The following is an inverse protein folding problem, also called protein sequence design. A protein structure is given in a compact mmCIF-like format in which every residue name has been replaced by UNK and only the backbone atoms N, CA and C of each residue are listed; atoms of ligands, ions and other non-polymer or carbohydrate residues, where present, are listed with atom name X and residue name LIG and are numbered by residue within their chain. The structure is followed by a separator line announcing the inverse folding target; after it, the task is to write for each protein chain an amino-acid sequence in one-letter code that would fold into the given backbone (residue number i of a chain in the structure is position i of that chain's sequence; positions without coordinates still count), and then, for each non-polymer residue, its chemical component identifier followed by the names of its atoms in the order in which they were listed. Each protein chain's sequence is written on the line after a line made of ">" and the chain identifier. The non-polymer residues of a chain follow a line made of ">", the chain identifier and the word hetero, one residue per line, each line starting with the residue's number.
data_IF_173642267994
#
_entry.id   IF_173642267994
#
_cell.length_a   1.000
_cell.length_b   1.000
_cell.length_c   1.000
_cell.angle_alpha   90.00
_cell.angle_beta   90.00
_cell.angle_gamma   90.00
#
_symmetry.space_group_name_H-M   'P 1'
#
loop_
_entity.id
_entity.type
_entity.pdbx_description
1 polymer ?
#
# COMPACT_ATOMS: atom_id res chain seq x y z
N UNK A 1 4.49 -8.99 6.92
CA UNK A 1 3.41 -8.49 6.52
C UNK A 1 4.38 -7.43 5.49
N UNK A 2 4.96 -6.65 5.97
CA UNK A 2 5.86 -5.85 4.90
C UNK A 2 6.26 -6.16 3.50
N UNK A 3 6.69 -7.12 3.47
CA UNK A 3 7.60 -7.83 2.58
C UNK A 3 6.36 -8.17 1.97
N UNK A 4 5.15 -8.61 1.84
CA UNK A 4 4.50 -9.29 1.39
C UNK A 4 3.33 -7.97 0.80
N UNK A 5 2.94 -6.82 1.08
CA UNK A 5 2.79 -5.78 0.57
C UNK A 5 3.87 -5.04 0.03
N UNK A 6 5.05 -5.03 0.18
CA UNK A 6 5.95 -4.58 -1.31
C UNK A 6 5.62 -5.47 -2.52
N UNK A 7 5.69 -6.40 -2.59
CA UNK A 7 5.26 -7.55 -3.40
C UNK A 7 4.42 -7.08 -4.08
N UNK A 8 3.46 -7.03 -3.62
CA UNK A 8 1.98 -6.81 -4.00
C UNK A 8 1.68 -5.56 -5.02
N UNK A 9 2.65 -4.23 -3.97
CA UNK A 9 2.30 -3.64 -4.59
C UNK A 9 3.14 -3.26 -5.85
N UNK A 10 4.59 -3.87 -6.27
CA UNK A 10 5.57 -3.75 -6.64
C UNK A 10 5.50 -4.51 -7.84
N UNK A 11 4.33 -5.64 -7.83
CA UNK A 11 4.20 -6.34 -8.91
C UNK A 11 3.90 -6.13 -10.30
N UNK A 12 4.09 -4.48 -10.54
CA UNK A 12 3.22 -4.24 -12.19
C UNK A 12 4.16 -3.09 -12.49
N UNK A 13 5.50 -3.06 -11.51
CA UNK A 13 6.42 -1.85 -11.69
C UNK A 13 5.93 -0.86 -10.51
N UNK A 14 5.04 -0.93 -9.89
CA UNK A 14 4.85 0.67 -8.94
C UNK A 14 6.13 0.07 -7.74
N UNK A 15 6.50 1.05 -7.07
CA UNK A 15 7.71 1.32 -6.30
C UNK A 15 6.55 1.96 -4.97
N UNK A 16 7.07 1.09 -4.09
CA UNK A 16 6.80 1.19 -2.66
C UNK A 16 7.71 2.04 -2.27
N UNK A 17 7.79 3.47 -1.66
CA UNK A 17 9.31 4.43 -1.08
C UNK A 17 8.90 5.41 0.33
N UNK A 18 7.33 4.04 0.65
CA UNK A 18 7.43 4.06 2.29
C UNK A 18 6.18 3.12 2.96
N UNK A 19 6.38 2.82 3.57
CA UNK A 19 5.65 2.40 4.56
C UNK A 19 5.39 2.06 5.77
N UNK A 20 4.82 2.34 6.58
CA UNK A 20 4.35 1.98 8.12
C UNK A 20 3.15 1.05 8.35
N UNK A 21 3.71 0.63 9.05
CA UNK A 21 2.57 -0.65 9.64
C UNK A 21 2.83 -0.17 11.13
N UNK A 22 1.09 -0.42 11.84
CA UNK A 22 1.66 -0.76 13.35
C UNK A 22 0.21 -1.49 13.58
N UNK A 23 0.57 -1.74 15.06
CA UNK A 23 -0.82 -2.70 15.53
C UNK A 23 -1.91 -1.77 16.32
N UNK A 24 -3.45 -1.33 15.67
CA UNK A 24 -4.25 -1.00 16.16
C UNK A 24 -5.28 -2.01 17.42
N UNK A 25 -4.81 -3.47 17.13
CA UNK A 25 -5.36 -4.54 18.20
C UNK A 25 -4.75 -5.87 18.15
N UNK A 26 -5.71 -6.95 18.95
CA UNK A 26 -5.29 -8.44 18.44
C UNK A 26 -5.80 -8.52 16.70
N UNK A 27 -4.83 -9.03 16.04
CA UNK A 27 -5.36 -8.91 14.57
C UNK A 27 -5.46 -8.12 13.39
N UNK A 28 -5.51 -6.70 13.82
CA UNK A 28 -5.47 -5.71 13.28
C UNK A 28 -4.56 -5.11 13.19
N UNK A 29 -4.04 -4.33 12.25
CA UNK A 29 -2.82 -3.36 11.71
C UNK A 29 -3.47 -2.68 10.91
N UNK A 30 -3.06 -1.30 11.29
CA UNK A 30 -3.06 0.18 9.98
C UNK A 30 -1.85 0.20 9.63
N UNK A 31 -1.82 0.04 8.37
CA UNK A 31 -0.49 1.09 6.72
C UNK A 31 -1.11 2.06 6.81
N UNK A 32 -0.36 3.33 6.69
CA UNK A 32 0.15 4.13 5.23
C UNK A 32 1.53 3.75 4.66
N UNK A 33 0.82 4.34 3.53
CA UNK A 33 1.86 3.83 2.25
C UNK A 33 1.98 5.05 1.37
N UNK A 34 3.27 4.80 0.78
CA UNK A 34 3.52 6.25 -0.64
C UNK A 34 3.96 5.06 -1.54
N UNK A 35 3.33 5.06 -2.55
CA UNK A 35 3.57 4.77 -3.63
C UNK A 35 3.83 5.43 -5.34
N UNK A 36 4.97 5.03 -5.81
CA UNK A 36 5.07 5.97 -6.88
C UNK A 36 4.32 5.16 -8.27
N UNK A 37 3.97 5.66 -8.98
CA UNK A 37 3.55 5.08 -10.29
C UNK A 37 3.53 6.08 -11.33
N UNK A 38 3.96 5.78 -12.63
CA UNK A 38 3.63 6.02 -14.04
C UNK A 38 2.24 5.43 -14.32
N UNK A 39 1.46 4.73 -13.60
CA UNK A 39 0.12 4.36 -14.28
C UNK A 39 -0.88 5.68 -13.74
N UNK A 40 -2.03 5.12 -14.60
CA UNK A 40 -3.33 5.93 -13.70
C UNK A 40 -3.86 5.34 -13.10
N UNK A 41 -3.51 5.68 -12.04
CA UNK A 41 -3.64 4.34 -10.49
C UNK A 41 -4.59 5.59 -9.48
N UNK A 42 -4.93 5.21 -8.89
CA UNK A 42 -5.67 6.09 -7.72
C UNK A 42 -5.36 5.22 -6.37
N UNK A 43 -5.89 5.98 -5.09
CA UNK A 43 -5.68 5.54 -3.89
C UNK A 43 -6.80 4.01 -3.74
N UNK A 44 -7.70 4.55 -4.48
CA UNK A 44 -8.83 3.68 -4.46
C UNK A 44 -8.38 1.62 -4.98
N UNK A 45 -7.64 2.08 -6.22
CA UNK A 45 -6.90 1.22 -6.83
C UNK A 45 -6.31 -0.08 -5.68
N UNK A 46 -5.04 0.94 -4.66
CA UNK A 46 -4.20 0.25 -3.80
C UNK A 46 -5.02 -0.35 -2.57
N UNK A 47 -6.59 0.35 -2.46
CA UNK A 47 -6.91 0.10 -1.20
C UNK A 47 -7.76 -1.42 -1.73
N UNK A 48 -8.34 -1.13 -2.97
CA UNK A 48 -8.77 -2.33 -3.74
C UNK A 48 -7.88 -3.76 -3.18
N UNK A 49 -6.77 -3.20 -3.80
CA UNK A 49 -5.62 -4.41 -3.96
C UNK A 49 -5.23 -5.06 -2.84
N UNK A 50 -4.89 -4.00 -1.89
CA UNK A 50 -4.84 -4.62 -0.61
C UNK A 50 -6.14 -5.48 0.54
N UNK A 51 -7.24 -5.41 -0.20
CA UNK A 51 -8.01 -5.79 0.55
C UNK A 51 -7.81 -7.14 0.53
N UNK A 52 -7.23 -7.47 -0.32
CA UNK A 52 -7.25 -9.11 0.29
C UNK A 52 -6.48 -10.03 1.61
N UNK A 53 -5.81 -8.62 2.40
CA UNK A 53 -4.94 -9.22 3.56
C UNK A 53 -5.73 -8.59 4.74
N UNK A 54 -6.67 -9.31 5.69
CA UNK A 54 -8.34 -9.22 5.82
C UNK A 54 -7.54 -8.55 7.26
N UNK A 55 -6.02 -8.44 7.76
CA UNK A 55 -6.06 -7.70 8.98
C UNK A 55 -5.77 -6.43 9.00
N UNK A 56 -5.28 -6.46 7.73
CA UNK A 56 -5.36 -4.51 7.16
C UNK A 56 -6.63 -3.99 7.37
N UNK A 57 -7.01 -3.52 9.00
CA UNK A 57 -8.50 -2.53 8.98
C UNK A 57 -8.43 -1.25 9.14
N UNK A 58 -7.42 -0.82 8.64
CA UNK A 58 -7.43 1.02 8.11
C UNK A 58 -5.68 1.18 7.16
N UNK A 59 -5.72 1.38 6.14
CA UNK A 59 -5.16 1.68 5.28
C UNK A 59 -5.31 3.54 4.48
N UNK A 60 -4.20 3.91 4.49
CA UNK A 60 -3.97 5.24 3.98
C UNK A 60 -3.32 5.02 2.46
N UNK A 61 -3.35 5.59 1.80
CA UNK A 61 -2.62 5.21 0.57
C UNK A 61 -2.22 6.73 -0.15
N UNK A 62 -0.88 7.38 0.09
CA UNK A 62 -0.55 8.37 -1.37
C UNK A 62 0.23 7.48 -2.12
N UNK A 63 -0.63 8.43 -3.20
CA UNK A 63 0.05 7.85 -4.96
C UNK A 63 0.68 9.35 -5.58
N UNK A 64 2.03 8.67 -6.02
CA UNK A 64 2.88 10.16 -6.44
C UNK A 64 3.63 9.29 -7.99
N UNK A 65 3.74 10.68 -8.47
CA UNK A 65 3.90 10.36 -9.98
C UNK A 65 5.54 10.48 -9.68
N UNK A 66 6.22 10.00 -11.02
CA UNK A 66 7.85 9.80 -11.08
C UNK A 66 8.10 10.98 -11.47
N UNK A 67 9.75 11.30 -10.55
CA UNK A 67 9.68 13.10 -11.26
C UNK A 67 10.40 13.31 -12.45
N UNK A 68 9.95 13.18 -13.35
CA UNK A 68 10.48 12.85 -14.37
C UNK A 68 9.27 13.64 -15.69
#
# INVERSE_FOLDING_TARGET
>A
MAGKLRDTIERDGDRLVDLHLWRLGPGHLGAVISVVTAQSRDSAFYRRLLGRYKSLSHVTVEVLKPAT
#
